data_IF_240753020792
#
_entry.id   IF_240753020792
#
_cell.length_a   1.000
_cell.length_b   1.000
_cell.length_c   1.000
_cell.angle_alpha   90.00
_cell.angle_beta   90.00
_cell.angle_gamma   90.00
#
_symmetry.space_group_name_H-M   'P 1'
#
loop_
_entity.id
_entity.type
_entity.pdbx_description
1 polymer ?
#
# COMPACT_ATOMS: atom_id res chain seq x y z
N UNK A 1 -7.67 -2.58 5.49
CA UNK A 1 -7.81 -3.46 6.70
C UNK A 1 -7.46 -2.76 8.37
N UNK A 2 -8.51 -3.32 9.54
CA UNK A 2 -7.72 -2.88 10.91
C UNK A 2 -7.97 -1.39 11.02
N UNK A 3 -9.38 -1.25 10.58
CA UNK A 3 -10.16 0.17 10.57
C UNK A 3 -11.44 -0.05 12.37
N UNK A 4 -11.59 -1.74 12.13
CA UNK A 4 -12.57 -1.74 13.10
C UNK A 4 -11.55 -2.41 14.58
N UNK A 5 -10.74 -2.76 14.52
CA UNK A 5 -9.67 -3.19 15.69
C UNK A 5 -9.24 -1.96 15.51
N UNK A 6 -8.95 -0.62 15.37
CA UNK A 6 -8.62 0.56 15.80
C UNK A 6 -9.54 1.50 16.70
N UNK A 7 -10.27 0.87 15.84
CA UNK A 7 -11.93 1.42 16.50
C UNK A 7 -12.33 1.22 17.76
N UNK A 8 -12.06 0.02 18.32
CA UNK A 8 -12.11 -0.79 19.43
C UNK A 8 -11.10 -0.52 20.55
N UNK A 9 -9.33 -0.85 19.68
CA UNK A 9 -8.87 -0.29 20.76
C UNK A 9 -8.71 1.35 21.06
N UNK A 10 -9.11 1.79 20.36
CA UNK A 10 -9.39 3.71 20.78
C UNK A 10 -10.42 3.84 22.05
N UNK A 11 -11.50 3.06 21.40
CA UNK A 11 -12.84 3.10 22.60
C UNK A 11 -12.03 2.78 23.80
N UNK A 12 -11.33 1.30 24.23
CA UNK A 12 -10.91 1.02 25.18
C UNK A 12 -10.19 1.58 26.10
N UNK A 13 -9.15 2.27 25.31
CA UNK A 13 -7.70 3.40 25.77
C UNK A 13 -8.62 4.39 26.54
N UNK A 14 -9.72 5.28 25.65
CA UNK A 14 -9.94 6.00 26.49
C UNK A 14 -11.01 6.19 27.78
N UNK A 15 -11.24 4.46 28.26
CA UNK A 15 -12.01 4.08 29.15
C UNK A 15 -11.26 4.17 29.94
N UNK A 16 -9.96 3.51 29.54
CA UNK A 16 -8.70 2.74 30.72
C UNK A 16 -8.54 4.68 31.23
N UNK A 17 -7.87 5.32 30.32
CA UNK A 17 -7.79 6.79 30.61
C UNK A 17 -8.38 7.43 31.70
N UNK A 18 -10.02 7.46 31.56
CA UNK A 18 -10.98 7.73 31.79
C UNK A 18 -11.57 7.71 33.60
N UNK A 19 -10.56 6.87 33.38
CA UNK A 19 -10.75 5.99 35.36
C UNK A 19 -9.54 6.48 36.05
N UNK A 20 -8.61 6.84 35.38
CA UNK A 20 -7.36 7.49 36.02
C UNK A 20 -7.24 9.07 36.64
N UNK A 21 -6.85 9.29 37.94
CA UNK A 21 -6.85 10.83 38.07
C UNK A 21 -5.53 11.11 38.16
N UNK A 22 -4.26 11.08 36.85
CA UNK A 22 -3.08 11.38 36.91
C UNK A 22 -2.99 12.01 35.73
N UNK A 23 -1.72 12.88 36.09
CA UNK A 23 -1.81 14.09 34.99
C UNK A 23 -1.17 13.27 33.60
N UNK A 24 -2.35 14.03 32.64
CA UNK A 24 -2.51 13.69 31.22
C UNK A 24 -1.17 13.34 30.80
N UNK A 25 -0.17 14.53 30.94
CA UNK A 25 1.53 14.69 29.93
C UNK A 25 1.89 12.75 30.51
N UNK A 26 2.00 12.38 31.81
CA UNK A 26 2.58 11.90 32.37
C UNK A 26 1.72 9.84 31.79
N UNK A 27 0.44 10.26 31.46
CA UNK A 27 -0.65 9.12 30.54
C UNK A 27 -0.19 9.06 29.54
N UNK A 28 0.33 10.01 28.73
CA UNK A 28 0.58 10.15 26.98
C UNK A 28 2.30 9.11 27.14
N UNK A 29 2.87 9.80 27.95
CA UNK A 29 4.54 9.22 27.69
C UNK A 29 4.47 7.82 28.37
N UNK A 30 3.85 7.29 29.26
CA UNK A 30 3.52 5.93 29.14
C UNK A 30 3.05 5.02 28.19
N UNK A 31 1.67 5.89 27.73
CA UNK A 31 1.23 4.94 26.95
C UNK A 31 2.49 5.15 25.40
N UNK A 32 2.80 5.71 25.06
CA UNK A 32 4.03 5.49 23.91
C UNK A 32 5.41 4.87 24.50
N UNK A 33 5.49 5.17 25.94
CA UNK A 33 6.15 3.71 25.85
C UNK A 33 6.38 2.57 25.78
N UNK A 34 4.79 2.23 26.37
CA UNK A 34 3.72 0.73 25.96
C UNK A 34 3.98 0.40 24.84
N UNK A 35 3.30 1.13 23.92
CA UNK A 35 3.26 1.37 22.30
C UNK A 35 4.38 0.97 21.42
N UNK A 36 5.64 1.56 22.20
CA UNK A 36 6.98 0.49 21.50
C UNK A 36 7.52 -0.74 22.20
N UNK A 37 7.03 -1.10 23.58
CA UNK A 37 7.09 -2.41 24.10
C UNK A 37 6.17 -3.61 23.57
N UNK A 38 5.18 -2.78 23.09
CA UNK A 38 4.19 -3.74 22.39
C UNK A 38 4.40 -4.23 20.52
N UNK A 39 5.10 -3.16 20.25
CA UNK A 39 5.38 -3.29 18.85
C UNK A 39 6.74 -3.86 18.96
N UNK A 40 7.65 -3.77 19.78
CA UNK A 40 9.02 -4.56 19.73
C UNK A 40 8.33 -6.28 20.20
N UNK A 41 7.24 -6.66 21.04
CA UNK A 41 7.22 -8.12 21.31
C UNK A 41 6.48 -8.67 20.10
N UNK A 42 5.64 -7.82 19.51
CA UNK A 42 4.95 -8.31 17.82
C UNK A 42 5.66 -8.43 17.04
N UNK A 43 6.55 -7.87 17.23
CA UNK A 43 8.04 -8.19 16.21
C UNK A 43 8.41 -9.33 16.76
N UNK A 44 9.05 -9.51 17.70
CA UNK A 44 9.62 -10.62 18.33
C UNK A 44 8.76 -12.33 17.73
N UNK A 45 7.38 -12.23 17.98
CA UNK A 45 6.49 -13.36 18.24
C UNK A 45 6.10 -13.31 16.71
N UNK A 46 6.13 -12.23 15.85
CA UNK A 46 6.05 -12.89 14.05
C UNK A 46 6.63 -13.82 13.70
N UNK A 47 6.00 -14.64 12.89
CA UNK A 47 6.03 -15.60 11.90
C UNK A 47 5.90 -15.49 10.44
N UNK A 48 6.90 -15.48 9.88
CA UNK A 48 7.48 -15.73 8.60
C UNK A 48 6.19 -16.00 7.62
N UNK A 49 5.82 -15.52 6.74
CA UNK A 49 4.79 -16.90 5.83
C UNK A 49 5.42 -17.77 5.29
N UNK A 50 4.82 -19.29 5.05
CA UNK A 50 5.68 -20.14 4.32
C UNK A 50 4.64 -21.06 3.69
N UNK A 51 5.03 -21.39 2.80
CA UNK A 51 3.71 -22.03 1.94
C UNK A 51 1.88 -22.19 1.82
N UNK A 52 1.05 -22.81 2.70
CA UNK A 52 -0.31 -22.65 2.63
C UNK A 52 -0.72 -21.34 3.40
N UNK A 53 0.20 -20.96 4.03
CA UNK A 53 0.00 -19.71 4.98
C UNK A 53 -0.42 -18.43 4.36
N UNK A 54 0.25 -18.55 3.05
CA UNK A 54 -0.49 -17.56 2.10
C UNK A 54 -1.75 -17.26 1.72
N UNK A 55 -2.56 -18.48 1.05
CA UNK A 55 -4.01 -18.93 1.18
C UNK A 55 -4.55 -17.84 2.11
N UNK A 56 -4.20 -18.65 3.40
CA UNK A 56 -5.32 -18.51 4.76
C UNK A 56 -5.19 -17.29 4.71
N UNK A 57 -4.22 -16.35 4.82
CA UNK A 57 -3.79 -14.33 5.20
C UNK A 57 -5.09 -13.79 4.42
N UNK A 58 -5.18 -14.45 2.84
CA UNK A 58 -5.88 -13.66 1.59
C UNK A 58 -6.96 -14.21 2.09
N UNK A 59 -7.47 -15.61 2.44
CA UNK A 59 -9.04 -15.82 2.71
C UNK A 59 -9.55 -15.34 3.77
N UNK A 60 -9.07 -15.07 5.07
CA UNK A 60 -9.20 -14.37 5.93
C UNK A 60 -9.82 -12.80 5.52
N UNK A 61 -9.07 -12.29 4.91
CA UNK A 61 -8.64 -11.01 4.49
C UNK A 61 -10.00 -11.03 3.46
N UNK A 62 -10.45 -12.07 2.96
CA UNK A 62 -11.68 -11.82 1.76
C UNK A 62 -13.21 -12.22 3.08
N UNK A 63 -12.84 -11.89 4.07
CA UNK A 63 -13.86 -12.62 4.60
C UNK A 63 -14.44 -14.18 5.05
N UNK A 64 -12.94 -15.12 4.88
CA UNK A 64 -12.86 -16.25 4.88
C UNK A 64 -13.61 -16.55 3.36
N UNK A 65 -13.77 -16.08 2.44
CA UNK A 65 -14.06 -16.08 1.30
C UNK A 65 -12.82 -17.16 0.47
N UNK A 66 -12.63 -18.46 0.88
CA UNK A 66 -11.72 -19.11 0.23
C UNK A 66 -11.48 -19.09 -0.99
N UNK A 67 -12.18 -18.80 -2.24
CA UNK A 67 -11.53 -18.75 -3.83
C UNK A 67 -11.11 -17.94 -4.02
N UNK A 68 -11.54 -16.46 -3.10
CA UNK A 68 -11.27 -15.20 -3.86
C UNK A 68 -9.47 -15.39 -3.08
N UNK A 69 -9.25 -15.86 -1.66
CA UNK A 69 -8.03 -16.08 -1.17
C UNK A 69 -7.49 -16.97 -1.74
N UNK A 70 -7.42 -17.93 -2.55
CA UNK A 70 -6.45 -18.47 -3.49
C UNK A 70 -6.39 -18.15 -4.76
N UNK A 71 -7.21 -17.14 -5.29
CA UNK A 71 -6.76 -16.30 -6.80
C UNK A 71 -5.97 -15.43 -5.94
N UNK A 72 -5.87 -14.49 -4.96
CA UNK A 72 -4.79 -13.26 -4.79
C UNK A 72 -3.57 -14.46 -4.16
N UNK A 73 -3.60 -15.27 -3.62
CA UNK A 73 -2.40 -16.20 -3.18
C UNK A 73 -1.27 -16.63 -4.43
N UNK A 74 -2.83 -16.79 -5.64
CA UNK A 74 -2.21 -17.43 -7.17
C UNK A 74 -1.49 -15.93 -7.37
N UNK A 75 -2.01 -15.04 -7.37
CA UNK A 75 -1.84 -13.71 -8.04
C UNK A 75 -0.02 -13.56 -7.41
N UNK A 76 -0.02 -13.86 -5.80
CA UNK A 76 1.33 -13.18 -5.20
C UNK A 76 2.39 -14.39 -5.55
N UNK A 77 2.10 -15.52 -6.06
CA UNK A 77 3.03 -16.72 -5.88
C UNK A 77 3.42 -16.84 -7.41
N UNK A 78 2.61 -16.18 -8.20
CA UNK A 78 3.47 -16.10 -9.66
C UNK A 78 4.04 -14.53 -9.70
N UNK A 79 4.40 -13.78 -9.17
CA UNK A 79 5.05 -12.33 -9.27
C UNK A 79 5.57 -12.08 -8.18
N UNK A 80 6.02 -13.11 -7.52
CA UNK A 80 7.00 -13.32 -6.23
C UNK A 80 6.73 -12.51 -4.90
N UNK A 81 7.45 -12.26 -3.60
CA UNK A 81 7.04 -11.62 -2.77
C UNK A 81 7.16 -10.35 -2.91
N UNK A 82 7.90 -9.62 -3.79
CA UNK A 82 8.39 -8.14 -4.32
C UNK A 82 7.56 -7.51 -4.96
N UNK A 83 6.81 -8.53 -5.87
CA UNK A 83 5.41 -8.73 -6.86
C UNK A 83 4.71 -7.47 -6.48
N UNK A 84 3.73 -6.81 -7.80
CA UNK A 84 2.95 -6.00 -7.49
C UNK A 84 1.85 -6.88 -7.88
N UNK A 85 0.61 -6.53 -7.15
CA UNK A 85 -0.63 -7.04 -7.49
C UNK A 85 -1.38 -5.86 -7.33
N UNK A 86 -2.19 -5.56 -8.72
CA UNK A 86 -3.10 -4.82 -9.24
C UNK A 86 -4.57 -5.32 -9.02
N UNK A 87 -5.82 -4.57 -9.12
CA UNK A 87 -7.23 -5.14 -9.50
C UNK A 87 -8.02 -4.73 -10.44
N UNK A 88 -8.56 -4.63 -11.44
CA UNK A 88 -9.07 -4.01 -12.30
C UNK A 88 -10.26 -5.46 -12.54
N UNK A 89 -11.34 -4.83 -13.40
CA UNK A 89 -12.72 -5.27 -13.44
C UNK A 89 -12.68 -6.07 -14.95
N UNK A 90 -12.99 -6.97 -14.59
CA UNK A 90 -13.38 -8.30 -15.53
C UNK A 90 -14.13 -7.75 -16.56
N UNK A 91 -14.28 -8.22 -18.04
CA UNK A 91 -14.99 -8.01 -19.24
C UNK A 91 -16.51 -9.15 -18.93
N UNK A 92 -15.95 -10.33 -18.04
CA UNK A 92 -16.78 -11.23 -17.87
C UNK A 92 -17.31 -11.30 -15.63
N UNK A 93 -17.87 -12.32 -15.95
CA UNK A 93 -18.71 -12.54 -14.56
C UNK A 93 -17.68 -13.40 -13.17
N UNK A 94 -16.72 -13.76 -14.03
CA UNK A 94 -15.86 -14.25 -13.42
C UNK A 94 -14.19 -13.43 -13.09
N UNK A 95 -13.58 -14.07 -12.18
CA UNK A 95 -12.41 -13.27 -11.28
C UNK A 95 -11.59 -14.36 -11.34
N UNK A 96 -10.53 -13.74 -12.22
CA UNK A 96 -9.12 -14.51 -12.21
C UNK A 96 -8.01 -13.35 -12.44
N UNK A 97 -7.07 -13.89 -12.06
CA UNK A 97 -5.56 -13.55 -12.51
C UNK A 97 -5.25 -13.78 -13.66
N UNK A 98 -4.37 -12.41 -14.29
CA UNK A 98 -3.68 -12.67 -15.13
C UNK A 98 -2.09 -12.31 -14.92
N UNK A 99 -1.18 -12.21 -15.26
CA UNK A 99 0.32 -11.43 -15.05
C UNK A 99 0.53 -11.11 -16.01
N UNK A 100 0.77 -10.35 -16.07
CA UNK A 100 1.28 -8.74 -17.05
C UNK A 100 2.25 -8.06 -16.78
N UNK A 101 3.43 -7.94 -17.99
CA UNK A 101 4.81 -6.74 -17.72
C UNK A 101 4.42 -5.39 -16.86
N UNK A 102 4.98 -5.16 -16.11
CA UNK A 102 5.06 -4.07 -15.57
C UNK A 102 5.87 -3.44 -14.80
N UNK A 103 6.18 -2.68 -14.43
CA UNK A 103 7.46 -1.92 -13.88
C UNK A 103 6.79 -0.95 -12.78
N UNK A 104 7.14 -1.32 -11.13
CA UNK A 104 7.39 0.15 -10.14
C UNK A 104 8.77 0.50 -10.02
N UNK A 105 8.23 1.63 -10.01
CA UNK A 105 9.15 2.96 -9.65
C UNK A 105 8.73 3.33 -8.35
N UNK A 106 9.77 4.03 -7.67
CA UNK A 106 9.46 4.50 -6.75
C UNK A 106 9.71 6.21 -6.31
N UNK A 107 8.46 6.44 -7.23
CA UNK A 107 7.76 7.63 -7.36
C UNK A 107 6.97 7.89 -7.06
N UNK A 108 5.91 8.33 -6.27
CA UNK A 108 4.96 8.80 -6.45
C UNK A 108 4.10 9.97 -6.52
N UNK A 109 3.36 10.25 -6.33
CA UNK A 109 2.46 11.78 -6.51
C UNK A 109 3.06 13.10 -5.95
N UNK A 110 3.21 14.15 -7.21
CA UNK A 110 4.35 15.15 -6.90
C UNK A 110 3.02 16.20 -6.21
N UNK A 111 1.78 16.09 -6.59
CA UNK A 111 1.23 16.98 -5.73
C UNK A 111 -0.41 16.08 -5.60
N UNK A 112 -1.53 16.62 -4.17
CA UNK A 112 -2.45 16.17 -4.46
C UNK A 112 -3.75 16.34 -5.25
N UNK A 113 -3.54 17.44 -6.32
CA UNK A 113 -4.12 17.98 -7.25
C UNK A 113 -4.52 17.09 -8.71
N UNK A 114 -3.42 15.94 -8.65
CA UNK A 114 -3.21 14.95 -9.75
C UNK A 114 -4.15 13.65 -8.92
N UNK A 115 -4.90 13.64 -7.74
CA UNK A 115 -5.45 12.59 -7.62
C UNK A 115 -6.29 12.37 -8.70
N UNK A 116 -7.14 11.06 -8.88
CA UNK A 116 -7.78 11.14 -9.81
C UNK A 116 -8.99 10.25 -9.31
N UNK A 117 -8.80 9.51 -7.94
CA UNK A 117 -9.79 8.20 -7.02
C UNK A 117 -9.32 9.13 -5.98
N UNK A 118 -10.38 9.94 -5.30
CA UNK A 118 -10.30 10.70 -4.16
C UNK A 118 -10.39 9.56 -2.39
N UNK A 119 -10.93 8.74 -2.98
CA UNK A 119 -11.40 7.96 -1.64
C UNK A 119 -10.15 6.93 -1.45
N UNK A 120 -9.50 6.35 -2.88
CA UNK A 120 -8.56 5.81 -2.56
C UNK A 120 -6.81 6.82 -2.23
N UNK A 121 -6.98 8.05 -2.69
CA UNK A 121 -5.63 8.94 -2.90
C UNK A 121 -4.45 8.41 -4.08
N UNK A 122 -5.35 7.58 -4.97
CA UNK A 122 -4.10 7.62 -5.96
C UNK A 122 -4.70 8.25 -7.91
N UNK A 123 -3.72 8.44 -8.15
CA UNK A 123 -3.94 8.33 -9.79
C UNK A 123 -3.92 7.58 -10.40
N UNK A 124 -4.91 7.12 -11.35
CA UNK A 124 -5.33 6.46 -12.62
C UNK A 124 -5.30 6.95 -13.38
N UNK A 125 -4.34 6.61 -14.48
CA UNK A 125 -4.64 6.90 -15.90
C UNK A 125 -4.69 5.66 -16.98
N UNK A 126 -5.57 5.42 -17.55
CA UNK A 126 -5.82 4.01 -18.34
C UNK A 126 -5.22 4.82 -20.01
N UNK A 127 -4.62 4.32 -20.47
CA UNK A 127 -3.69 4.01 -21.44
C UNK A 127 -3.15 5.60 -21.82
N UNK A 128 -1.88 5.71 -21.03
CA UNK A 128 -1.82 6.78 -20.87
C UNK A 128 -0.53 7.32 -21.83
N UNK A 129 -0.43 7.94 -22.38
CA UNK A 129 1.35 8.54 -23.25
C UNK A 129 2.20 8.63 -22.19
N UNK A 130 3.32 8.18 -21.98
CA UNK A 130 4.25 8.59 -21.06
C UNK A 130 5.86 9.61 -21.68
N UNK A 131 6.08 10.93 -20.97
CA UNK A 131 6.85 11.97 -21.72
C UNK A 131 7.93 11.63 -20.58
N UNK A 132 9.15 11.04 -20.89
CA UNK A 132 10.08 11.29 -20.04
C UNK A 132 11.11 12.42 -20.54
N UNK A 133 11.43 12.88 -19.37
CA UNK A 133 12.67 14.11 -19.58
C UNK A 133 13.76 13.81 -17.95
N UNK A 134 14.69 14.04 -18.61
CA UNK A 134 16.00 14.17 -17.28
C UNK A 134 16.04 15.66 -17.14
N UNK A 135 16.06 16.33 -17.98
CA UNK A 135 15.86 17.85 -17.64
C UNK A 135 14.90 18.37 -16.81
N UNK A 136 15.61 19.44 -15.86
CA UNK A 136 14.03 19.94 -15.64
C UNK A 136 13.53 21.10 -16.78
N UNK A 137 11.88 21.03 -16.81
CA UNK A 137 10.93 21.61 -17.14
C UNK A 137 11.08 22.68 -17.41
N UNK A 138 11.63 23.92 -16.89
CA UNK A 138 11.55 24.83 -16.77
C UNK A 138 10.43 25.98 -17.22
N UNK A 139 9.10 25.63 -17.98
CA UNK A 139 8.25 26.35 -18.94
C UNK A 139 7.40 25.41 -19.47
N UNK A 140 6.06 25.79 -19.41
CA UNK A 140 5.15 25.07 -20.21
C UNK A 140 5.19 24.80 -21.61
N UNK A 141 5.83 25.90 -21.99
CA UNK A 141 6.13 25.95 -23.75
C UNK A 141 6.60 25.44 -24.09
N UNK A 142 7.78 24.64 -23.13
CA UNK A 142 9.08 23.66 -23.89
C UNK A 142 8.22 22.33 -24.04
N UNK A 143 6.82 22.05 -23.20
CA UNK A 143 5.90 21.01 -24.33
C UNK A 143 4.96 21.03 -24.65
N UNK A 144 4.62 21.96 -25.33
CA UNK A 144 3.55 22.61 -25.77
C UNK A 144 2.73 22.09 -26.76
N UNK A 145 4.03 21.56 -27.86
CA UNK A 145 3.37 20.18 -28.34
C UNK A 145 3.28 18.74 -28.12
N UNK A 146 3.41 18.54 -27.42
CA UNK A 146 3.08 17.35 -26.58
C UNK A 146 1.40 16.98 -26.16
N UNK A 147 1.47 18.53 -24.97
CA UNK A 147 0.24 18.63 -24.26
C UNK A 147 -0.92 19.12 -25.71
N UNK A 148 -0.88 20.05 -26.69
CA UNK A 148 -1.65 19.47 -27.79
C UNK A 148 -2.07 18.96 -28.54
N UNK A 149 -1.40 17.54 -28.47
CA UNK A 149 -1.50 16.32 -29.37
C UNK A 149 -2.41 15.50 -28.24
N UNK A 150 -1.95 15.46 -26.80
CA UNK A 150 -2.53 15.66 -25.93
C UNK A 150 -4.18 15.71 -25.71
N UNK A 151 -4.58 17.40 -25.65
CA UNK A 151 -5.72 17.68 -25.96
C UNK A 151 -6.34 16.79 -27.26
N UNK A 152 -5.81 16.48 -28.15
CA UNK A 152 -6.50 16.24 -29.86
C UNK A 152 -6.87 14.84 -29.18
N UNK A 153 -5.84 14.16 -28.78
CA UNK A 153 -6.04 12.72 -28.78
C UNK A 153 -6.73 12.18 -27.44
N UNK A 154 -7.28 13.26 -26.30
CA UNK A 154 -8.12 12.93 -25.59
C UNK A 154 -7.22 12.17 -24.60
N UNK A 155 -6.04 11.52 -24.89
CA UNK A 155 -5.17 10.54 -23.99
C UNK A 155 -4.33 11.02 -22.94
N UNK A 156 -4.73 10.35 -21.87
CA UNK A 156 -3.90 11.02 -20.48
C UNK A 156 -2.33 10.96 -20.51
N UNK A 157 -1.92 11.63 -19.86
CA UNK A 157 -0.40 12.10 -20.15
C UNK A 157 0.26 11.81 -18.46
N UNK A 158 1.05 10.88 -18.56
CA UNK A 158 2.35 11.01 -17.53
C UNK A 158 3.39 11.61 -17.79
N UNK A 159 4.27 12.37 -17.21
CA UNK A 159 5.18 13.12 -17.18
C UNK A 159 6.20 12.59 -15.99
N UNK A 160 7.33 12.09 -16.37
CA UNK A 160 8.41 11.33 -15.63
C UNK A 160 9.57 12.67 -15.85
N UNK A 161 9.31 13.23 -15.34
CA UNK A 161 10.42 14.51 -15.07
C UNK A 161 10.56 15.73 -13.72
N UNK A 162 12.11 16.29 -13.40
CA UNK A 162 11.77 17.24 -12.89
C UNK A 162 10.40 18.64 -12.98
N UNK A 163 9.96 18.90 -12.58
CA UNK A 163 9.40 20.07 -12.97
C UNK A 163 9.10 21.30 -12.52
N UNK A 164 9.58 22.57 -12.67
CA UNK A 164 8.97 23.83 -12.06
C UNK A 164 7.83 23.90 -11.55
N UNK A 165 7.76 24.79 -10.05
CA UNK A 165 6.71 25.19 -9.38
C UNK A 165 5.36 25.76 -10.54
N UNK A 166 5.82 26.68 -11.48
CA UNK A 166 4.62 27.26 -12.21
C UNK A 166 4.08 26.62 -13.53
N UNK A 167 5.11 25.53 -13.92
CA UNK A 167 4.74 24.53 -14.47
C UNK A 167 3.40 23.26 -13.94
N UNK A 168 3.86 22.90 -13.18
CA UNK A 168 3.29 21.90 -12.24
C UNK A 168 2.07 22.62 -11.57
N UNK A 169 1.78 23.96 -11.07
CA UNK A 169 0.34 24.82 -11.33
C UNK A 169 -0.36 24.86 -12.12
N UNK A 170 0.58 25.14 -12.88
CA UNK A 170 -0.51 25.21 -14.97
C UNK A 170 -1.17 23.70 -15.17
N UNK A 171 -0.47 23.06 -14.64
CA UNK A 171 -0.65 21.33 -15.20
C UNK A 171 -2.16 20.97 -14.39
N UNK A 172 -1.73 21.38 -13.21
CA UNK A 172 -3.14 20.99 -11.99
C UNK A 172 -4.54 21.91 -11.80
N UNK A 173 -3.84 22.84 -12.61
CA UNK A 173 -5.37 24.00 -13.30
C UNK A 173 -6.30 23.45 -14.24
N UNK A 174 -5.11 23.16 -15.28
CA UNK A 174 -5.64 22.25 -16.28
C UNK A 174 -6.40 21.43 -16.17
N UNK A 175 -5.96 20.09 -14.98
CA UNK A 175 -6.14 19.25 -14.73
C UNK A 175 -7.71 19.16 -14.48
N UNK A 176 -8.26 20.16 -13.39
CA UNK A 176 -8.90 20.77 -12.46
C UNK A 176 -9.97 20.93 -12.78
N UNK A 177 -9.60 21.92 -14.30
CA UNK A 177 -10.57 22.08 -15.22
C UNK A 177 -11.76 21.25 -16.16
N UNK A 178 -10.47 19.97 -16.20
CA UNK A 178 -10.90 18.63 -17.43
C UNK A 178 -10.35 19.07 -18.65
N UNK A 179 -9.54 20.21 -18.41
CA UNK A 179 -9.04 20.02 -20.04
C UNK A 179 -7.75 18.66 -20.51
N UNK A 180 -7.57 18.22 -19.55
CA UNK A 180 -6.49 17.33 -19.82
C UNK A 180 -6.15 16.26 -18.52
N UNK A 181 -6.21 14.88 -18.91
CA UNK A 181 -5.82 13.56 -17.76
C UNK A 181 -4.41 13.78 -17.65
N UNK A 182 -3.24 14.75 -16.58
CA UNK A 182 -2.18 14.42 -16.29
C UNK A 182 -1.63 14.10 -14.87
N UNK A 183 -0.48 13.38 -15.04
CA UNK A 183 0.16 13.36 -13.80
C UNK A 183 1.17 13.70 -13.88
N UNK A 184 2.47 13.76 -12.81
CA UNK A 184 3.69 14.41 -12.42
C UNK A 184 3.94 13.20 -11.51
N UNK A 185 5.20 12.76 -12.20
CA UNK A 185 5.97 11.88 -11.29
C UNK A 185 7.56 12.32 -10.79
N UNK A 186 8.53 12.04 -10.02
CA UNK A 186 9.67 12.56 -10.32
C UNK A 186 10.66 11.59 -11.32
N UNK A 187 11.39 11.70 -11.26
CA UNK A 187 12.48 10.76 -12.41
C UNK A 187 12.73 9.71 -10.90
N UNK A 188 13.04 8.22 -11.70
CA UNK A 188 13.76 7.12 -10.64
C UNK A 188 14.52 7.01 -10.46
N UNK A 189 15.38 7.00 -9.55
CA UNK A 189 16.30 6.21 -9.08
C UNK A 189 17.37 7.34 -8.30
N UNK A 190 18.67 7.30 -7.96
CA UNK A 190 19.39 8.76 -7.88
C UNK A 190 20.65 7.80 -7.31
N UNK A 191 21.75 8.90 -7.88
CA UNK A 191 23.41 8.95 -7.54
C UNK A 191 23.69 8.33 -9.01
N UNK A 192 24.75 7.81 -9.23
CA UNK A 192 25.82 6.97 -10.39
C UNK A 192 24.36 6.37 -11.56
N UNK A 193 23.65 5.59 -11.03
CA UNK A 193 22.78 4.90 -12.14
C UNK A 193 21.61 5.41 -12.40
N UNK A 194 21.45 6.48 -12.28
CA UNK A 194 20.28 7.47 -12.39
C UNK A 194 19.75 6.96 -13.61
N UNK A 195 20.97 7.90 -14.27
CA UNK A 195 20.30 7.69 -15.77
C UNK A 195 20.38 6.64 -16.68
N UNK A 196 20.92 5.55 -16.25
CA UNK A 196 20.65 4.03 -16.35
C UNK A 196 19.30 3.60 -16.03
N UNK A 197 18.39 3.93 -14.65
CA UNK A 197 17.39 3.70 -14.27
C UNK A 197 16.17 4.43 -15.44
N UNK A 198 16.43 5.56 -15.90
CA UNK A 198 16.19 6.54 -16.25
C UNK A 198 15.78 6.15 -18.29
N UNK A 199 17.10 5.63 -18.25
CA UNK A 199 16.87 4.80 -19.73
C UNK A 199 16.24 2.96 -19.69
N UNK A 200 16.35 2.77 -18.61
CA UNK A 200 15.69 1.06 -18.54
C UNK A 200 14.08 1.57 -18.66
N UNK A 201 13.41 2.54 -18.11
CA UNK A 201 12.10 2.92 -18.16
C UNK A 201 11.33 3.13 -19.38
N UNK A 202 12.54 4.25 -19.96
CA UNK A 202 12.34 4.64 -21.32
C UNK A 202 12.37 3.51 -22.20
N UNK A 203 13.05 2.29 -21.91
CA UNK A 203 12.84 1.52 -23.01
C UNK A 203 11.73 0.54 -22.63
N UNK A 204 11.36 0.37 -21.81
CA UNK A 204 10.23 -0.42 -21.07
C UNK A 204 8.51 0.44 -21.88
N UNK A 205 8.60 1.49 -21.61
CA UNK A 205 7.47 2.03 -22.00
C UNK A 205 7.78 2.56 -23.62
N UNK A 206 8.80 2.19 -24.03
CA UNK A 206 9.22 2.68 -25.59
C UNK A 206 9.00 4.17 -26.08
N UNK A 207 9.71 4.77 -24.34
CA UNK A 207 9.86 6.64 -24.59
C UNK A 207 11.19 6.76 -25.54
N UNK A 208 11.47 8.10 -25.78
CA UNK A 208 13.15 8.60 -26.01
C UNK A 208 13.05 9.32 -24.85
N UNK A 209 14.12 9.53 -24.12
CA UNK A 209 14.50 10.27 -23.04
C UNK A 209 15.30 11.54 -23.54
N UNK A 210 14.55 12.72 -23.27
CA UNK A 210 14.98 13.88 -23.69
C UNK A 210 16.29 14.67 -22.04
N UNK A 211 17.44 15.23 -22.47
CA UNK A 211 18.23 15.14 -21.92
C UNK A 211 19.00 16.15 -22.48
N UNK A 212 19.14 17.54 -21.62
CA UNK A 212 19.93 18.60 -22.42
C UNK A 212 21.36 18.70 -21.90
N UNK A 213 21.15 17.80 -21.09
CA UNK A 213 22.94 17.72 -20.44
C UNK A 213 23.98 16.76 -21.52
N UNK A 214 22.99 16.08 -22.04
CA UNK A 214 23.63 15.55 -23.64
C UNK A 214 23.05 15.92 -24.90
N UNK A 215 22.78 16.92 -25.01
CA UNK A 215 22.63 18.13 -26.49
C UNK A 215 21.39 18.17 -26.89
N UNK A 216 20.17 17.35 -26.06
CA UNK A 216 18.91 17.19 -26.65
C UNK A 216 18.46 18.79 -26.27
N UNK A 217 17.42 19.27 -27.19
CA UNK A 217 17.07 20.57 -26.82
C UNK A 217 15.48 20.02 -26.69
N UNK A 218 14.85 20.87 -25.83
CA UNK A 218 13.58 20.96 -24.91
C UNK A 218 12.64 22.00 -25.83
N UNK A 219 12.70 22.35 -26.90
CA UNK A 219 12.35 23.31 -27.32
C UNK A 219 11.82 22.35 -28.90
N UNK A 220 12.51 21.30 -29.30
CA UNK A 220 11.97 20.16 -29.91
C UNK A 220 11.11 19.15 -29.46
N UNK A 221 10.75 19.06 -28.38
CA UNK A 221 10.19 17.85 -27.93
C UNK A 221 8.65 17.73 -28.73
N UNK A 222 8.65 16.57 -29.18
CA UNK A 222 7.82 16.54 -30.01
C UNK A 222 7.04 14.58 -30.14
N UNK A 223 5.99 14.49 -30.51
CA UNK A 223 4.94 13.38 -29.79
C UNK A 223 6.05 11.82 -29.78
N UNK A 224 6.98 12.26 -31.44
CA UNK A 224 7.76 10.98 -31.74
C UNK A 224 8.66 10.40 -30.21
N UNK A 225 9.03 11.47 -29.40
CA UNK A 225 9.46 10.96 -28.09
C UNK A 225 8.66 10.16 -26.90
N UNK A 226 7.42 10.14 -27.07
CA UNK A 226 6.36 9.68 -26.35
C UNK A 226 6.59 7.82 -26.27
N UNK A 227 6.46 7.18 -25.26
CA UNK A 227 6.04 5.88 -24.64
C UNK A 227 4.57 5.64 -24.57
N UNK A 228 4.25 4.83 -24.63
CA UNK A 228 3.17 4.49 -23.71
C UNK A 228 2.90 3.24 -23.23
N UNK A 229 1.76 3.23 -22.02
CA UNK A 229 1.61 2.20 -21.29
C UNK A 229 -0.28 1.67 -21.26
N UNK A 230 -0.20 0.56 -20.29
CA UNK A 230 -2.09 0.19 -20.68
C UNK A 230 -2.66 0.84 -19.52
N UNK A 231 -2.14 1.12 -18.41
CA UNK A 231 -2.08 1.59 -17.39
C UNK A 231 -1.19 2.30 -16.75
N UNK A 232 -1.64 3.40 -15.93
CA UNK A 232 -0.67 4.03 -14.82
C UNK A 232 -1.06 4.28 -13.73
N UNK A 233 -0.76 3.60 -12.43
CA UNK A 233 -1.34 3.33 -11.24
C UNK A 233 -0.14 4.33 -10.18
N UNK A 234 -0.51 5.57 -9.77
CA UNK A 234 0.52 6.36 -8.49
C UNK A 234 -0.12 6.74 -7.51
N UNK A 235 0.15 6.00 -6.30
CA UNK A 235 0.43 6.66 -4.78
C UNK A 235 1.11 7.55 -4.30
N UNK A 236 0.80 7.52 -3.25
CA UNK A 236 1.76 8.28 -2.36
C UNK A 236 3.32 8.27 -2.52
N UNK A 237 3.77 7.25 -3.04
CA UNK A 237 5.66 6.93 -2.72
C UNK A 237 5.57 6.16 -4.25
N UNK A 238 4.69 5.06 -4.62
CA UNK A 238 4.94 4.39 -6.06
C UNK A 238 4.53 4.60 -7.23
N UNK A 239 4.65 4.56 -8.37
CA UNK A 239 4.30 4.84 -9.43
C UNK A 239 4.07 3.03 -10.27
N UNK A 240 2.88 2.46 -10.46
CA UNK A 240 3.12 1.08 -11.46
C UNK A 240 2.50 1.24 -12.85
N UNK A 241 3.17 1.16 -13.31
CA UNK A 241 2.83 0.98 -15.21
C UNK A 241 3.08 -0.63 -15.38
N UNK A 242 1.80 -0.53 -16.25
CA UNK A 242 1.54 -1.80 -17.10
C UNK A 242 1.67 -1.43 -18.40
N UNK A 243 2.79 -1.98 -19.01
CA UNK A 243 3.23 -2.58 -20.63
C UNK A 243 3.17 -3.50 -21.39
N UNK A 244 3.64 -3.63 -22.22
CA UNK A 244 3.53 -4.50 -23.58
C UNK A 244 5.36 -4.32 -23.84
N UNK A 245 6.39 -5.22 -23.49
CA UNK A 245 7.47 -5.25 -23.69
C UNK A 245 7.75 -6.45 -24.59
N UNK A 246 8.77 -6.85 -25.58
CA UNK A 246 8.92 -7.81 -26.40
C UNK A 246 9.81 -8.47 -25.81
N UNK A 247 9.71 -9.68 -25.53
CA UNK A 247 10.70 -10.17 -24.88
C UNK A 247 11.87 -10.51 -25.24
N UNK A 248 12.17 -11.27 -26.40
CA UNK A 248 13.37 -10.92 -27.27
C UNK A 248 14.12 -9.70 -26.67
N UNK A 249 14.32 -8.31 -26.82
CA UNK A 249 14.90 -7.40 -26.06
C UNK A 249 15.06 -7.04 -24.85
N UNK A 250 14.32 -7.61 -24.03
CA UNK A 250 13.94 -8.13 -22.75
C UNK A 250 15.32 -8.63 -22.27
N UNK A 251 15.60 -9.72 -23.19
CA UNK A 251 16.18 -11.07 -22.47
C UNK A 251 17.90 -10.10 -22.99
N UNK A 252 17.93 -9.51 -23.81
CA UNK A 252 18.99 -9.06 -24.16
C UNK A 252 19.57 -7.82 -23.21
N UNK A 253 18.20 -7.00 -22.56
CA UNK A 253 18.96 -6.10 -21.89
C UNK A 253 19.36 -6.65 -20.13
N UNK A 254 18.31 -7.46 -19.79
CA UNK A 254 18.59 -8.81 -18.74
C UNK A 254 19.78 -8.98 -18.73
N UNK A 255 20.64 -9.73 -19.72
CA UNK A 255 21.99 -10.41 -19.83
C UNK A 255 22.92 -9.44 -20.07
N UNK A 256 23.09 -8.38 -20.27
CA UNK A 256 23.69 -7.18 -20.10
C UNK A 256 23.73 -6.45 -18.68
N UNK A 257 22.89 -6.20 -17.70
CA UNK A 257 22.62 -6.25 -16.86
C UNK A 257 23.65 -7.16 -16.08
N UNK A 258 22.99 -8.15 -15.86
CA UNK A 258 23.92 -9.30 -15.41
C UNK A 258 25.29 -9.35 -15.23
N UNK A 259 25.86 -9.18 -16.64
CA UNK A 259 27.71 -9.21 -16.80
C UNK A 259 28.24 -7.76 -15.90
N UNK A 260 27.18 -6.95 -16.10
CA UNK A 260 27.64 -5.57 -15.27
C UNK A 260 27.83 -5.85 -13.84
N UNK A 261 26.34 -6.99 -13.19
CA UNK A 261 26.61 -7.26 -11.55
C UNK A 261 27.58 -7.65 -11.41
N UNK A 262 28.52 -8.96 -12.54
CA UNK A 262 29.50 -9.47 -12.08
C UNK A 262 30.65 -8.85 -12.21
N UNK A 263 30.91 -7.95 -13.16
CA UNK A 263 31.86 -7.04 -12.94
C UNK A 263 32.33 -5.87 -12.20
N UNK A 264 31.00 -5.22 -11.11
CA UNK A 264 31.35 -5.33 -9.51
C UNK A 264 31.20 -5.76 -8.72
N UNK A 265 31.05 -6.99 -8.35
CA UNK A 265 31.25 -7.78 -7.55
C UNK A 265 32.14 -7.29 -6.53
N UNK A 266 33.68 -6.75 -6.33
CA UNK A 266 34.09 -5.68 -5.57
C UNK A 266 33.29 -4.60 -4.57
N UNK A 267 32.00 -3.96 -5.32
CA UNK A 267 31.77 -2.91 -4.73
C UNK A 267 29.68 -3.24 -4.74
N UNK A 268 29.40 -3.91 -3.62
CA UNK A 268 27.97 -4.17 -3.02
C UNK A 268 27.18 -3.04 -3.19
N UNK A 269 27.74 -1.63 -3.45
CA UNK A 269 26.42 -0.38 -3.45
C UNK A 269 26.52 -0.29 -4.73
N UNK A 270 26.96 -0.67 -5.56
CA UNK A 270 26.81 -0.44 -7.06
C UNK A 270 25.92 -1.54 -7.47
N UNK A 271 26.99 -2.55 -7.40
CA UNK A 271 26.12 -3.92 -7.04
C UNK A 271 24.59 -4.70 -6.73
N UNK A 272 23.99 -3.31 -5.81
CA UNK A 272 22.78 -3.30 -5.16
C UNK A 272 21.89 -2.98 -5.82
N UNK A 273 22.24 -1.37 -6.73
CA UNK A 273 21.53 -0.62 -7.32
C UNK A 273 21.79 -1.51 -8.94
N UNK A 274 22.27 -2.24 -9.30
CA UNK A 274 22.51 -3.10 -10.59
C UNK A 274 20.89 -3.81 -10.54
N UNK A 275 21.35 -4.89 -9.02
CA UNK A 275 20.11 -5.68 -8.95
C UNK A 275 18.45 -4.93 -8.96
N UNK A 276 18.75 -3.54 -8.38
CA UNK A 276 17.12 -2.94 -8.06
C UNK A 276 17.01 -3.10 -9.62
N UNK A 277 17.76 -2.41 -10.85
CA UNK A 277 17.50 -2.56 -11.61
C UNK A 277 16.77 -3.79 -12.70
N UNK A 278 17.59 -4.54 -12.69
CA UNK A 278 17.16 -5.96 -12.76
C UNK A 278 15.84 -6.77 -12.19
N UNK A 279 15.70 -5.96 -10.83
CA UNK A 279 14.21 -6.68 -10.64
C UNK A 279 13.22 -5.46 -11.14
N UNK A 280 13.39 -4.30 -11.62
CA UNK A 280 12.48 -3.47 -11.81
C UNK A 280 12.34 -4.05 -13.73
N UNK A 281 13.40 -4.47 -14.12
CA UNK A 281 13.23 -4.84 -15.80
C UNK A 281 12.73 -6.47 -15.55
N UNK A 282 12.90 -7.33 -14.89
CA UNK A 282 11.99 -8.78 -14.79
C UNK A 282 10.88 -8.78 -14.07
N UNK A 283 10.45 -7.50 -14.00
CA UNK A 283 8.77 -7.04 -12.95
C UNK A 283 8.11 -7.85 -13.81
N UNK A 284 7.01 -8.35 -12.88
CA UNK A 284 5.83 -8.43 -12.85
C UNK A 284 4.46 -8.31 -12.73
N UNK A 285 3.30 -7.68 -13.19
CA UNK A 285 2.06 -6.86 -12.13
C UNK A 285 1.00 -8.48 -12.31
N UNK A 286 0.48 -8.74 -11.22
CA UNK A 286 -0.76 -9.68 -11.02
C UNK A 286 -1.71 -8.83 -10.53
N UNK A 287 -2.49 -8.93 -12.40
CA UNK A 287 -3.52 -8.31 -12.99
C UNK A 287 -4.96 -9.30 -11.80
N UNK A 288 -5.58 -8.82 -10.68
CA UNK A 288 -6.88 -9.52 -10.33
C UNK A 288 -7.92 -8.81 -11.40
N UNK A 289 -8.46 -9.47 -11.89
CA UNK A 289 -9.75 -9.07 -13.19
C UNK A 289 -11.27 -9.79 -12.00
N UNK A 290 -11.54 -8.83 -11.43
CA UNK A 290 -12.79 -9.11 -10.94
C UNK A 290 -14.29 -9.09 -11.69
N UNK A 291 -14.87 -9.65 -11.36
CA UNK A 291 -16.02 -10.36 -12.39
C UNK A 291 -17.34 -10.25 -11.16
N UNK A 292 -18.88 -9.56 -11.31
CA UNK A 292 -19.45 -10.09 -10.83
C UNK A 292 -21.12 -10.05 -11.61
N UNK A 293 -21.72 -10.41 -11.20
CA UNK A 293 -23.29 -10.16 -11.80
C UNK A 293 -24.10 -8.85 -11.76
N UNK A 294 -23.29 -8.14 -10.53
CA UNK A 294 -24.14 -6.80 -10.92
C UNK A 294 -22.98 -5.84 -10.10
N UNK A 295 -23.52 -4.70 -10.37
CA UNK A 295 -22.66 -3.64 -10.50
C UNK A 295 -22.26 -3.09 -8.96
N UNK A 296 -23.03 -3.59 -8.18
CA UNK A 296 -23.30 -3.22 -6.25
C UNK A 296 -22.44 -4.78 -5.41
N UNK A 297 -22.57 -5.82 -6.22
CA UNK A 297 -21.85 -6.76 -6.40
C UNK A 297 -20.21 -6.30 -6.62
N UNK A 298 -20.03 -6.19 -8.00
CA UNK A 298 -19.11 -5.90 -8.15
C UNK A 298 -18.34 -4.76 -7.24
N UNK A 299 -18.62 -4.09 -7.12
CA UNK A 299 -18.15 -3.05 -5.52
C UNK A 299 -17.67 -3.68 -4.34
N UNK A 300 -18.34 -4.50 -3.82
CA UNK A 300 -18.45 -4.54 -2.55
C UNK A 300 -17.21 -5.71 -2.90
N UNK A 301 -17.13 -7.07 -3.62
CA UNK A 301 -16.32 -7.50 -4.10
C UNK A 301 -14.77 -7.10 -4.71
N UNK A 302 -14.82 -5.86 -5.03
CA UNK A 302 -13.69 -5.44 -5.17
C UNK A 302 -13.22 -4.54 -3.75
N UNK A 303 -13.60 -3.99 -3.01
CA UNK A 303 -13.73 -3.43 -1.74
C UNK A 303 -12.73 -4.82 -0.55
N UNK A 304 -13.50 -5.88 -0.55
CA UNK A 304 -12.53 -7.42 -0.12
C UNK A 304 -11.84 -7.78 -0.76
N UNK A 305 -11.44 -7.47 -2.49
CA UNK A 305 -10.15 -8.03 -2.90
C UNK A 305 -8.98 -6.89 -2.57
N UNK A 306 -9.04 -5.70 -2.60
CA UNK A 306 -8.37 -5.16 -2.00
C UNK A 306 -7.93 -5.04 -0.60
N UNK A 307 -8.89 -4.92 0.31
CA UNK A 307 -8.15 -5.63 1.81
C UNK A 307 -7.31 -6.21 1.61
N UNK A 308 -7.32 -7.76 0.68
CA UNK A 308 -6.84 -9.04 1.00
C UNK A 308 -5.92 -8.85 0.40
N UNK A 309 -5.62 -7.95 -0.95
CA UNK A 309 -4.40 -7.77 -1.67
C UNK A 309 -3.38 -6.80 -0.91
N UNK A 310 -3.55 -5.49 0.22
CA UNK A 310 -2.94 -5.05 1.03
C UNK A 310 -2.74 -5.84 2.58
N UNK A 311 -3.53 -6.80 2.82
CA UNK A 311 -3.33 -7.58 3.94
C UNK A 311 -2.15 -8.66 3.53
N UNK A 312 -2.53 -9.13 2.51
CA UNK A 312 -1.27 -10.07 2.35
C UNK A 312 0.21 -9.82 1.70
N UNK A 313 0.09 -8.83 1.06
CA UNK A 313 1.43 -7.66 1.29
C UNK A 313 1.78 -7.15 2.33
N UNK A 314 1.44 -6.88 3.34
CA UNK A 314 1.61 -6.63 4.75
C UNK A 314 2.13 -7.82 5.72
N UNK A 315 1.52 -8.79 5.46
CA UNK A 315 2.20 -9.94 6.05
C UNK A 315 3.15 -10.82 5.26
N UNK A 316 3.53 -10.37 4.14
CA UNK A 316 4.49 -11.17 3.14
C UNK A 316 6.04 -10.15 4.00
N UNK A 317 5.56 -9.02 4.13
CA UNK A 317 6.61 -7.71 4.70
C UNK A 317 7.34 -8.20 5.89
N UNK A 318 5.76 -8.36 6.68
CA UNK A 318 6.88 -8.28 8.09
C UNK A 318 6.25 -9.17 8.95
N UNK A 319 5.38 -10.29 8.15
CA UNK A 319 5.04 -11.71 8.66
C UNK A 319 3.56 -11.68 9.15
N UNK A 320 2.81 -12.49 10.42
CA UNK A 320 2.04 -12.94 10.84
C UNK A 320 2.28 -12.78 12.07
N UNK A 321 1.01 -13.09 13.00
CA UNK A 321 0.63 -13.25 14.37
C UNK A 321 -0.65 -13.97 14.28
N UNK A 322 -0.47 -14.83 15.75
CA UNK A 322 -2.16 -15.28 16.07
C UNK A 322 -2.94 -14.17 16.27
N UNK A 323 -4.19 -14.30 15.28
CA UNK A 323 -5.40 -13.73 14.95
C UNK A 323 -6.05 -13.53 16.41
N UNK A 324 -7.57 -12.84 15.86
CA UNK A 324 -8.40 -13.38 16.75
C UNK A 324 -8.30 -12.20 18.10
N UNK A 325 -7.57 -11.20 18.36
CA UNK A 325 -7.10 -10.73 19.36
C UNK A 325 -5.75 -11.31 20.11
N UNK A 326 -5.36 -12.31 19.56
CA UNK A 326 -4.76 -13.32 21.00
C UNK A 326 -3.81 -13.27 21.23
N UNK A 327 -3.13 -12.47 19.98
CA UNK A 327 -1.61 -11.44 19.88
C UNK A 327 -1.56 -10.08 21.26
N UNK A 328 -2.48 -9.71 20.95
CA UNK A 328 -2.77 -8.52 21.77
C UNK A 328 -2.26 -9.00 23.35
N UNK A 329 -3.84 -10.05 23.09
CA UNK A 329 -3.86 -10.32 24.29
C UNK A 329 -2.43 -11.03 25.38
N UNK A 330 -1.48 -11.61 24.81
CA UNK A 330 -0.49 -12.53 25.23
C UNK A 330 0.36 -10.93 25.24
N UNK A 331 0.38 -10.26 24.53
CA UNK A 331 1.41 -8.83 24.54
C UNK A 331 1.06 -8.26 26.36
N UNK A 332 0.18 -8.64 26.69
CA UNK A 332 -0.89 -7.68 27.79
C UNK A 332 -0.25 -9.20 29.00
N UNK A 333 -0.03 -9.99 28.87
CA UNK A 333 0.39 -10.50 29.96
C UNK A 333 1.72 -10.83 30.22
N UNK A 334 2.71 -10.92 29.39
CA UNK A 334 4.05 -10.53 28.92
C UNK A 334 4.75 -9.52 29.37
N UNK A 335 3.95 -8.14 28.82
CA UNK A 335 4.96 -7.04 29.24
C UNK A 335 5.18 -6.64 30.69
N UNK A 336 5.42 -6.13 31.14
CA UNK A 336 5.50 -5.99 32.98
C UNK A 336 5.56 -4.58 32.17
N UNK A 337 4.44 -3.65 33.04
CA UNK A 337 4.14 -1.86 33.78
C UNK A 337 5.68 -1.76 34.00
N UNK A 338 6.03 -0.71 33.38
CA UNK A 338 7.22 0.53 34.24
C UNK A 338 6.54 1.74 34.74
N UNK A 339 5.43 1.97 34.10
CA UNK A 339 4.05 3.42 34.54
C UNK A 339 2.88 3.26 34.69
N UNK A 340 1.74 4.19 35.00
CA UNK A 340 1.11 3.79 34.89
C UNK A 340 0.08 3.79 33.20
N UNK A 341 0.72 4.78 32.53
CA UNK A 341 0.15 4.79 31.04
C UNK A 341 0.56 3.69 30.50
N UNK A 342 1.46 2.65 30.81
CA UNK A 342 1.49 1.63 30.54
C UNK A 342 1.00 0.17 30.93
N UNK A 343 0.63 0.06 31.77
CA UNK A 343 -0.79 -0.26 31.96
C UNK A 343 -2.05 -0.14 31.97
N UNK A 344 -2.61 1.08 32.12
CA UNK A 344 -3.29 1.48 31.15
C UNK A 344 -3.75 1.02 29.64
N UNK A 345 -2.50 1.42 28.32
CA UNK A 345 -2.13 0.36 27.36
C UNK A 345 -2.63 -1.07 27.18
N UNK A 346 -1.79 -1.41 28.39
CA UNK A 346 -1.97 -3.14 28.57
C UNK A 346 -3.13 -3.46 28.77
N UNK A 347 -3.82 -3.31 29.45
CA UNK A 347 -5.39 -3.45 29.74
C UNK A 347 -5.48 -2.70 28.37
N UNK A 348 -6.25 -2.46 27.64
CA UNK A 348 -6.76 -1.35 26.53
C UNK A 348 -6.68 -2.43 25.25
N UNK A 349 -5.17 -2.84 24.98
CA UNK A 349 -4.94 -3.65 23.90
C UNK A 349 -5.44 -5.16 24.04
N UNK A 350 -6.31 -5.59 25.47
CA UNK A 350 -6.92 -7.01 26.16
C UNK A 350 -8.44 -6.57 24.62
N UNK A 351 -8.92 -5.27 24.67
CA UNK A 351 -10.28 -5.47 24.20
C UNK A 351 -10.84 -6.24 22.74
N UNK A 352 -9.63 -5.90 21.80
CA UNK A 352 -10.66 -6.47 20.58
C UNK A 352 -10.86 -8.25 20.81
N UNK A 353 -9.81 -8.96 21.72
CA UNK A 353 -9.92 -10.54 21.87
C UNK A 353 -11.63 -10.60 23.01
N UNK A 354 -11.74 -9.94 23.46
CA UNK A 354 -12.87 -9.84 24.40
C UNK A 354 -14.33 -9.21 23.57
N UNK A 355 -14.09 -8.51 22.31
CA UNK A 355 -15.16 -8.10 22.00
C UNK A 355 -15.78 -8.76 20.79
N UNK A 356 -14.28 -9.47 20.32
CA UNK A 356 -14.93 -10.78 19.62
C UNK A 356 -15.68 -12.02 20.10
N UNK A 357 -15.29 -12.27 21.46
CA UNK A 357 -16.03 -13.21 22.15
C UNK A 357 -17.46 -12.53 22.76
N UNK A 358 -17.53 -11.66 22.80
CA UNK A 358 -19.21 -10.84 22.97
C UNK A 358 -19.82 -11.41 22.40
N UNK A 359 -19.02 -10.71 21.17
CA UNK A 359 -20.20 -10.54 19.48
C UNK A 359 -20.66 -12.22 18.70
N UNK A 360 -19.60 -13.50 19.34
CA UNK A 360 -19.91 -14.54 19.24
C UNK A 360 -20.62 -15.28 20.47
N UNK A 361 -21.26 -14.46 21.61
CA UNK A 361 -22.16 -15.28 22.43
C UNK A 361 -21.37 -15.72 23.66
N UNK A 362 -20.01 -15.73 23.26
CA UNK A 362 -19.22 -16.62 24.25
C UNK A 362 -18.50 -16.00 25.67
N UNK A 363 -19.28 -16.38 27.00
CA UNK A 363 -19.22 -15.50 27.97
C UNK A 363 -18.34 -16.13 28.90
N UNK A 364 -17.83 -17.63 28.85
CA UNK A 364 -16.51 -18.05 29.75
C UNK A 364 -15.83 -18.35 29.17
N UNK A 365 -14.75 -17.59 29.54
CA UNK A 365 -13.26 -18.22 28.66
C UNK A 365 -12.08 -18.25 29.93
N UNK A 366 -11.79 -19.76 30.35
CA UNK A 366 -10.99 -19.96 31.31
C UNK A 366 -9.29 -19.17 30.60
N UNK A 367 -8.62 -18.92 31.98
CA UNK A 367 -7.01 -18.46 31.87
C UNK A 367 -7.03 -19.38 30.88
N UNK A 368 -5.77 -18.93 29.96
CA UNK A 368 -5.04 -19.56 28.25
C UNK A 368 -3.53 -19.39 29.34
N UNK A 369 -3.02 -20.44 29.61
CA UNK A 369 -1.79 -20.83 30.03
C UNK A 369 -0.81 -20.75 28.69
N UNK A 370 -1.27 -21.28 27.61
CA UNK A 370 -0.55 -21.24 26.57
C UNK A 370 -0.06 -20.10 25.53
N UNK A 371 1.22 -19.83 25.10
CA UNK A 371 1.14 -18.46 23.83
C UNK A 371 0.63 -18.89 22.50
N UNK A 372 -0.56 -18.07 21.98
CA UNK A 372 -0.74 -18.72 20.64
C UNK A 372 -2.42 -19.41 20.66
N UNK A 373 -2.65 -20.03 21.78
CA UNK A 373 -3.98 -20.29 21.79
C UNK A 373 -4.85 -19.28 22.00
N UNK A 374 -6.05 -19.52 21.11
CA UNK A 374 -7.47 -18.78 21.27
C UNK A 374 -8.81 -20.19 21.06
N UNK A 375 -9.71 -19.17 21.05
CA UNK A 375 -11.11 -19.89 20.55
C UNK A 375 -11.44 -19.69 19.24
N UNK A 376 -11.44 -20.46 18.94
CA UNK A 376 -12.15 -20.80 17.23
C UNK A 376 -13.65 -20.05 17.12
N UNK A 377 -14.19 -19.08 17.35
CA UNK A 377 -15.36 -18.85 17.78
C UNK A 377 -16.79 -19.21 16.37
N UNK A 378 -16.58 -19.99 15.29
CA UNK A 378 -17.06 -20.89 14.67
C UNK A 378 -17.63 -22.63 15.72
N UNK A 379 -16.81 -22.61 15.89
CA UNK A 379 -16.93 -24.28 16.64
C UNK A 379 -16.62 -24.04 18.32
N UNK A 380 -16.25 -22.90 18.72
CA UNK A 380 -16.28 -22.67 20.13
C UNK A 380 -14.93 -23.31 21.10
N UNK A 381 -14.45 -24.04 20.57
CA UNK A 381 -13.38 -25.07 20.96
C UNK A 381 -11.72 -24.02 21.16
N UNK A 382 -10.91 -24.11 21.71
CA UNK A 382 -9.57 -23.94 21.79
C UNK A 382 -8.99 -24.85 21.10
N UNK A 383 -8.01 -23.89 20.18
CA UNK A 383 -7.30 -23.64 19.18
C UNK A 383 -5.97 -23.02 19.05
N UNK A 384 -4.58 -23.96 18.07
CA UNK A 384 -3.39 -23.02 18.00
C UNK A 384 -4.00 -22.29 17.03
N UNK A 385 -4.00 -20.90 17.01
CA UNK A 385 -4.42 -19.72 15.71
C UNK A 385 -3.82 -19.82 15.07
N UNK A 386 -2.89 -20.19 14.73
CA UNK A 386 -1.61 -20.31 14.07
C UNK A 386 -1.80 -21.13 13.00
N UNK A 387 -1.89 -22.44 13.27
CA UNK A 387 -2.12 -23.82 12.85
C UNK A 387 -3.38 -24.07 12.90
N UNK A 388 -4.21 -23.27 12.73
CA UNK A 388 -5.82 -23.34 12.53
C UNK A 388 -6.36 -22.27 11.32
N UNK A 389 -5.24 -21.72 11.18
CA UNK A 389 -5.35 -20.47 9.72
C UNK A 389 -5.46 -19.34 10.27
N UNK A 390 -6.03 -19.06 11.45
CA UNK A 390 -6.55 -17.43 12.13
C UNK A 390 -5.46 -16.99 12.96
N UNK A 391 -4.79 -15.76 11.73
CA UNK A 391 -3.58 -14.89 11.54
C UNK A 391 -4.02 -13.85 11.15
N UNK A 392 -3.16 -12.87 11.97
CA UNK A 392 -3.57 -11.37 11.27
C UNK A 392 -1.86 -11.23 10.90
N UNK A 393 -1.69 -10.11 10.06
CA UNK A 393 -0.63 -9.59 9.31
C UNK A 393 -0.35 -8.64 10.74
N UNK A 394 1.36 -8.72 11.12
CA UNK A 394 1.58 -8.22 11.88
C UNK A 394 1.79 -6.24 11.28
N UNK A 395 1.78 -5.93 10.51
CA UNK A 395 1.74 -4.53 10.15
C UNK A 395 0.36 -3.84 10.70
N UNK A 396 -0.86 -4.72 9.92
CA UNK A 396 -2.10 -4.12 10.07
C UNK A 396 -2.81 -4.12 11.49
N UNK A 397 -1.92 -4.99 12.65
CA UNK A 397 -2.08 -5.25 13.94
C UNK A 397 -1.37 -3.75 14.53
N UNK A 398 -0.16 -3.99 14.14
CA UNK A 398 1.05 -2.22 14.39
C UNK A 398 -0.06 -1.16 14.24
N UNK A 399 -0.26 -1.09 13.21
CA UNK A 399 -0.71 -0.05 12.32
C UNK A 399 -2.08 0.42 13.00
N UNK A 400 -3.13 -0.67 13.48
CA UNK A 400 -3.85 -0.09 14.16
C UNK A 400 -4.13 0.29 15.36
N UNK A 401 -2.98 -0.42 15.89
CA UNK A 401 -2.54 0.00 17.52
C UNK A 401 -1.73 1.66 17.58
N UNK A 402 -0.92 1.58 16.56
CA UNK A 402 -0.74 3.35 16.46
C UNK A 402 -1.39 4.29 15.96
N UNK A 403 -2.45 3.92 15.35
CA UNK A 403 -3.46 4.58 14.90
C UNK A 403 -4.44 5.54 16.17
N UNK A 404 -4.91 4.09 16.83
CA UNK A 404 -5.55 4.39 18.17
C UNK A 404 -4.85 4.63 19.35
N UNK A 405 -3.74 4.55 19.67
CA UNK A 405 -2.79 5.68 20.57
C UNK A 405 -2.62 6.92 19.95
N UNK A 406 -2.41 7.43 18.92
CA UNK A 406 -2.96 8.54 18.11
C UNK A 406 -4.06 9.69 18.35
N UNK A 407 -4.84 9.17 17.97
CA UNK A 407 -6.24 9.73 18.08
C UNK A 407 -6.80 9.75 19.68
N UNK A 408 -6.44 8.61 20.25
CA UNK A 408 -6.24 8.35 21.90
C UNK A 408 -5.47 9.67 22.27
N UNK A 409 -4.17 9.67 21.85
CA UNK A 409 -3.30 10.62 22.34
C UNK A 409 -3.31 12.45 22.37
N UNK A 410 -4.46 12.98 21.37
CA UNK A 410 -5.18 14.30 20.80
C UNK A 410 -6.32 14.52 21.64
N UNK A 411 -7.14 13.34 21.88
CA UNK A 411 -8.59 13.75 21.99
C UNK A 411 -8.22 13.91 23.92
N UNK A 412 -7.36 13.43 24.59
CA UNK A 412 -7.32 13.91 25.81
C UNK A 412 -6.20 14.79 26.03
N UNK A 413 -5.27 15.52 24.98
CA UNK A 413 -4.99 16.73 25.31
C UNK A 413 -6.41 17.48 24.99
N UNK A 414 -7.28 17.42 24.65
CA UNK A 414 -8.17 18.49 24.40
C UNK A 414 -8.90 19.00 25.64
N UNK A 415 -9.30 20.13 25.88
CA UNK A 415 -10.61 20.47 27.21
C UNK A 415 -12.00 20.57 26.86
N UNK A 416 -11.87 20.77 25.15
CA UNK A 416 -13.53 20.43 25.28
C UNK A 416 -13.48 20.17 23.37
N UNK A 417 -14.52 19.50 23.17
CA UNK A 417 -14.99 19.05 21.67
C UNK A 417 -15.99 19.88 21.16
N UNK A 418 -15.91 20.71 20.49
CA UNK A 418 -16.86 21.16 19.82
C UNK A 418 -17.42 20.99 17.97
N UNK A 419 -18.59 20.05 18.26
CA UNK A 419 -19.15 19.76 17.03
C UNK A 419 -20.19 20.06 16.60
N UNK A 420 -20.47 20.80 15.41
CA UNK A 420 -21.73 21.32 14.58
C UNK A 420 -22.83 20.30 15.03
N UNK A 421 -23.84 20.06 15.41
CA UNK A 421 -25.66 19.18 15.43
C UNK A 421 -25.60 19.47 13.94
N UNK A 422 -25.65 18.13 13.25
CA UNK A 422 -26.33 18.01 11.74
C UNK A 422 -27.83 18.49 12.21
N UNK A 423 -28.42 19.35 11.37
CA UNK A 423 -29.72 20.05 11.53
C UNK A 423 -30.22 18.24 10.59
N UNK A 424 -31.19 17.83 10.83
CA UNK A 424 -31.92 16.71 10.19
C UNK A 424 -32.88 17.78 9.24
N UNK A 425 -32.60 17.37 8.25
CA UNK A 425 -33.51 18.15 7.02
C UNK A 425 -34.61 17.91 6.88
N UNK A 426 -35.02 16.16 7.64
CA UNK A 426 -36.77 15.98 7.99
C UNK A 426 -37.41 16.87 8.35
N UNK A 427 -37.45 17.99 9.02
CA UNK A 427 -38.45 19.13 9.33
C UNK A 427 -38.29 20.25 8.96
N UNK A 428 -38.56 20.18 7.48
CA UNK A 428 -39.22 21.17 6.80
C UNK A 428 -40.15 20.72 5.32
#
# INVERSE_FOLDING_TARGET
DGTTTATVLAESLLKEVNTCDINIREIKDGIKSGLKKVNDYLDKVSVKIEGDMLESVSSISCNNDAELGKIIAEAYTKVGKDGVVLMEESPTEETYVEVVDGVQIDSGLTSPHFVTDKDKQVCELDNPLVLIVSSEIPNIRKIQTVLEHVIKTKRPLLIVAPVDQQVKAALCMNKVKGNIKVNIVDLPGFGPTKDDTVADLAFLVGAKVINEQLGDDLDLIDVDCLGEAYTAITDDKNTVLTIDTPEDEMEERIASINKTIDKWEKNPFIQKKHRQRLAMLSGSVGMVKVGADSKVELKEKKDRIEDAIYATKAALKEGIVSGGGVALLNASQEITADAVGEEILLKAITAPFHTILENAGITQVGPRPNKGLGVDVVTGEDVDMIKSGIIDPVLVTKSALKNAVSVVSTIISADCVISNMRMNESNQ
#
